data_IF_565473962345
#
_entry.id   IF_565473962345
#
_cell.length_a   1.000
_cell.length_b   1.000
_cell.length_c   1.000
_cell.angle_alpha   90.00
_cell.angle_beta   90.00
_cell.angle_gamma   90.00
#
_symmetry.space_group_name_H-M   'P 1'
#
loop_
_entity.id
_entity.type
_entity.pdbx_description
1 polymer ?
#
# COMPACT_ATOMS: atom_id res chain seq x y z
N UNK A 1 -11.28 11.43 -6.22
CA UNK A 1 -10.23 10.54 -6.60
C UNK A 1 -10.58 9.00 -6.60
N UNK A 2 -10.55 8.63 -5.18
CA UNK A 2 -11.19 6.83 -4.62
C UNK A 2 -12.26 6.83 -5.82
N UNK A 3 -13.68 7.22 -6.44
CA UNK A 3 -14.10 6.66 -6.95
C UNK A 3 -13.69 6.66 -7.80
N UNK A 4 -12.95 7.06 -9.04
CA UNK A 4 -12.12 6.86 -10.21
C UNK A 4 -10.89 5.53 -9.98
N UNK A 5 -10.45 5.13 -8.86
CA UNK A 5 -9.97 4.15 -8.49
C UNK A 5 -10.66 3.11 -8.34
N UNK A 6 -12.08 2.57 -7.58
CA UNK A 6 -12.25 1.64 -7.48
C UNK A 6 -13.45 1.22 -8.76
N UNK A 7 -13.67 2.12 -10.02
CA UNK A 7 -14.31 2.32 -10.90
C UNK A 7 -13.12 1.51 -12.17
N UNK A 8 -12.14 1.82 -11.20
CA UNK A 8 -10.55 1.23 -12.57
C UNK A 8 -10.44 -0.51 -11.73
N UNK A 9 -10.64 -0.64 -10.83
CA UNK A 9 -10.95 -1.94 -9.77
C UNK A 9 -11.62 -2.51 -10.93
N UNK A 10 -13.51 -2.06 -10.92
CA UNK A 10 -14.04 -2.98 -11.02
C UNK A 10 -13.82 -2.91 -12.81
N UNK A 11 -13.44 -2.26 -13.44
CA UNK A 11 -12.73 -2.33 -15.06
C UNK A 11 -11.75 -3.54 -15.35
N UNK A 12 -11.08 -3.73 -14.09
CA UNK A 12 -10.21 -4.66 -14.25
C UNK A 12 -10.54 -5.95 -13.67
N UNK A 13 -11.58 -5.90 -12.95
CA UNK A 13 -12.25 -7.40 -12.80
C UNK A 13 -13.04 -8.13 -13.62
N UNK A 14 -13.54 -6.72 -13.97
CA UNK A 14 -14.83 -7.20 -15.85
C UNK A 14 -14.12 -7.40 -16.73
N UNK A 15 -12.14 -7.45 -16.92
CA UNK A 15 -11.92 -7.56 -18.04
C UNK A 15 -11.83 -6.64 -19.11
N UNK A 16 -12.71 -5.35 -18.83
CA UNK A 16 -12.86 -4.53 -19.69
C UNK A 16 -12.38 -2.75 -19.56
N UNK A 17 -10.87 -3.10 -18.97
CA UNK A 17 -10.28 -2.16 -18.52
C UNK A 17 -9.81 -1.75 -19.65
N UNK A 18 -9.60 -0.83 -20.30
CA UNK A 18 -9.36 0.23 -21.55
C UNK A 18 -7.95 1.38 -21.36
N UNK A 19 -7.40 0.68 -20.06
CA UNK A 19 -5.97 1.62 -20.20
C UNK A 19 -5.08 1.20 -21.29
N UNK A 20 -4.22 2.03 -21.45
CA UNK A 20 -3.16 1.77 -22.44
C UNK A 20 -2.15 0.84 -22.04
N UNK A 21 -1.75 -0.55 -22.92
CA UNK A 21 -1.28 -1.34 -22.36
C UNK A 21 0.52 -1.17 -22.77
N UNK A 22 1.11 -1.50 -21.38
CA UNK A 22 2.81 -1.17 -21.99
C UNK A 22 3.44 -2.21 -21.29
N UNK A 23 4.32 -3.09 -22.39
CA UNK A 23 5.43 -3.48 -21.61
C UNK A 23 6.25 -3.54 -20.78
N UNK A 24 6.49 -4.00 -19.31
CA UNK A 24 7.22 -3.53 -18.75
C UNK A 24 9.13 -3.28 -19.25
N UNK A 25 9.60 -4.45 -20.38
CA UNK A 25 10.89 -3.57 -20.98
C UNK A 25 10.93 -2.90 -21.92
N UNK A 26 9.75 -2.06 -21.89
CA UNK A 26 9.34 -0.93 -22.69
C UNK A 26 9.59 0.16 -21.91
N UNK A 27 9.76 -0.08 -20.65
CA UNK A 27 10.02 1.05 -19.66
C UNK A 27 11.36 1.02 -19.08
N UNK A 28 12.24 2.41 -18.26
CA UNK A 28 13.32 2.07 -18.06
C UNK A 28 12.73 1.99 -16.39
N UNK A 29 13.56 1.49 -15.81
CA UNK A 29 13.89 1.52 -13.71
C UNK A 29 14.53 3.19 -13.67
N UNK A 30 13.81 3.46 -12.78
CA UNK A 30 13.86 4.57 -12.13
C UNK A 30 14.71 4.15 -10.23
N UNK A 31 15.42 3.80 -10.00
CA UNK A 31 15.89 3.41 -8.79
C UNK A 31 15.71 4.55 -7.97
N UNK A 32 16.11 6.21 -8.01
CA UNK A 32 15.16 6.73 -7.53
C UNK A 32 14.15 7.83 -7.54
N UNK A 33 12.74 8.18 -7.64
CA UNK A 33 11.60 9.34 -7.95
C UNK A 33 11.26 9.57 -6.86
N UNK A 34 11.42 10.61 -7.13
CA UNK A 34 11.05 12.30 -6.00
C UNK A 34 10.32 12.00 -5.28
N UNK A 35 9.99 12.42 -3.87
CA UNK A 35 8.84 11.72 -3.00
C UNK A 35 7.83 12.58 -3.16
N UNK A 36 7.76 13.93 -3.89
CA UNK A 36 6.13 14.22 -4.08
C UNK A 36 5.80 13.47 -5.38
N UNK A 37 6.46 13.58 -6.83
CA UNK A 37 6.26 12.73 -7.90
C UNK A 37 5.50 11.17 -7.21
N UNK A 38 6.19 10.56 -6.42
CA UNK A 38 5.60 9.37 -5.94
C UNK A 38 4.24 9.52 -4.72
N UNK A 39 4.06 10.40 -4.17
CA UNK A 39 2.78 10.60 -3.46
C UNK A 39 1.55 11.38 -4.04
N UNK A 40 2.00 11.96 -5.49
CA UNK A 40 0.94 12.43 -5.95
C UNK A 40 0.62 11.17 -6.90
N UNK A 41 1.63 10.66 -7.39
CA UNK A 41 0.97 9.00 -8.12
C UNK A 41 0.41 8.59 -7.59
N UNK A 42 0.82 7.76 -6.16
CA UNK A 42 -0.10 7.32 -5.51
C UNK A 42 -1.83 7.54 -5.11
N UNK A 43 -1.49 9.02 -4.76
CA UNK A 43 -2.84 9.47 -4.69
C UNK A 43 -4.11 9.24 -5.30
N UNK A 44 -3.04 9.12 -6.93
CA UNK A 44 -4.04 9.32 -8.09
C UNK A 44 -4.08 7.85 -8.22
N UNK A 45 -3.45 7.03 -7.60
CA UNK A 45 -3.77 5.33 -8.76
C UNK A 45 -3.38 4.19 -7.61
N UNK A 46 -3.44 4.55 -6.37
CA UNK A 46 -3.50 3.17 -5.03
C UNK A 46 -4.62 4.13 -4.46
N UNK A 47 -5.35 2.67 -3.86
CA UNK A 47 -7.33 3.02 -3.22
C UNK A 47 -6.62 3.94 -1.65
N UNK A 48 -5.52 3.21 -1.13
CA UNK A 48 -5.08 3.70 0.25
C UNK A 48 -4.19 5.02 0.40
N UNK A 49 -3.79 5.65 -1.34
CA UNK A 49 -3.08 6.21 -1.32
C UNK A 49 -1.51 6.06 -0.66
N UNK A 50 -1.10 7.27 -0.48
CA UNK A 50 0.43 7.50 -0.37
C UNK A 50 0.98 6.90 1.10
N UNK A 51 1.59 5.96 1.47
CA UNK A 51 1.99 5.81 3.11
C UNK A 51 2.60 7.00 3.79
N UNK A 52 2.31 7.41 5.00
CA UNK A 52 2.70 8.28 5.46
C UNK A 52 4.31 8.67 5.75
N UNK A 53 5.20 7.25 5.95
CA UNK A 53 6.60 7.64 5.27
C UNK A 53 7.19 6.60 4.34
N UNK A 54 7.34 7.53 3.52
CA UNK A 54 7.84 6.60 2.05
C UNK A 54 9.21 5.75 2.65
N UNK A 55 9.19 4.18 2.01
CA UNK A 55 10.61 3.87 2.50
C UNK A 55 11.55 3.70 0.93
N UNK A 56 12.11 2.73 0.32
CA UNK A 56 12.72 2.70 -0.68
C UNK A 56 11.73 2.60 -1.65
N UNK A 57 11.52 2.63 -3.06
CA UNK A 57 10.96 3.46 -3.83
C UNK A 57 11.41 2.94 -5.34
N UNK A 58 10.95 2.49 -5.97
CA UNK A 58 11.74 2.19 -7.22
C UNK A 58 10.18 2.85 -8.08
N UNK A 59 10.43 3.28 -9.51
CA UNK A 59 9.31 3.24 -10.54
C UNK A 59 9.95 2.76 -12.13
N UNK A 60 8.95 2.76 -12.64
CA UNK A 60 8.68 2.59 -14.08
C UNK A 60 8.39 3.30 -14.91
N UNK A 61 9.49 4.00 -15.89
CA UNK A 61 9.09 5.21 -16.48
C UNK A 61 8.85 4.87 -18.42
N UNK A 62 7.81 5.68 -18.68
CA UNK A 62 7.67 4.97 -20.73
C UNK A 62 7.96 6.56 -20.62
N UNK A 63 9.50 6.73 -21.21
CA UNK A 63 10.05 8.25 -21.25
C UNK A 63 10.03 8.92 -20.50
N UNK A 64 9.43 9.66 -20.08
CA UNK A 64 9.37 10.79 -19.06
C UNK A 64 8.47 10.50 -18.12
N UNK A 65 7.44 9.58 -18.64
CA UNK A 65 6.59 9.25 -17.86
C UNK A 65 6.75 8.15 -16.46
N UNK A 66 5.84 8.57 -15.37
CA UNK A 66 5.93 7.82 -14.42
C UNK A 66 4.39 6.69 -15.08
N UNK A 67 4.81 5.51 -14.62
CA UNK A 67 3.68 4.58 -15.14
C UNK A 67 3.56 3.05 -14.23
N UNK A 68 4.64 2.69 -13.31
CA UNK A 68 4.19 2.50 -12.01
C UNK A 68 5.20 2.38 -10.91
N UNK A 69 4.89 2.52 -9.77
CA UNK A 69 5.77 2.54 -8.45
C UNK A 69 5.90 1.65 -7.79
N UNK A 70 6.59 0.85 -6.98
CA UNK A 70 6.43 -0.21 -5.61
C UNK A 70 7.50 0.91 -4.61
N UNK A 71 6.57 0.69 -3.44
CA UNK A 71 7.25 1.44 -2.00
C UNK A 71 7.18 -0.04 -1.55
N UNK A 72 8.64 0.26 -0.91
CA UNK A 72 9.08 -0.95 0.18
C UNK A 72 9.93 -0.31 1.28
N UNK A 73 9.24 -0.52 2.84
CA UNK A 73 9.62 -0.17 4.08
C UNK A 73 10.35 -1.45 4.73
N UNK A 74 11.32 -1.19 5.26
CA UNK A 74 12.66 -1.79 5.91
C UNK A 74 12.09 -2.51 7.08
N UNK A 75 11.71 -3.86 7.50
CA UNK A 75 11.23 -4.46 8.59
C UNK A 75 12.50 -4.94 9.97
N UNK A 76 12.24 -5.52 10.16
CA UNK A 76 13.01 -6.49 10.97
C UNK A 76 13.72 -7.43 10.38
N UNK A 77 13.22 -8.08 9.38
CA UNK A 77 13.69 -9.90 8.57
C UNK A 77 13.75 -9.14 7.35
N UNK A 78 14.07 -8.42 6.55
CA UNK A 78 13.95 -8.00 5.67
C UNK A 78 13.22 -6.41 4.65
N UNK A 79 12.02 -6.48 3.93
CA UNK A 79 11.20 -5.11 3.57
C UNK A 79 10.08 -5.70 3.51
N UNK A 80 9.46 -5.13 3.96
CA UNK A 80 7.44 -5.12 3.49
C UNK A 80 6.73 -4.05 1.95
N UNK A 81 6.48 -4.71 1.35
CA UNK A 81 5.94 -3.83 0.06
C UNK A 81 5.03 -3.31 0.42
N UNK A 82 4.78 -1.99 0.76
CA UNK A 82 3.25 -1.58 1.20
C UNK A 82 2.56 -0.37 0.05
N UNK A 83 3.33 -0.64 -0.56
CA UNK A 83 2.38 0.07 -2.08
C UNK A 83 2.91 -0.44 -3.93
N UNK A 84 1.68 -0.64 -4.64
CA UNK A 84 2.46 -1.06 -5.88
C UNK A 84 1.09 -0.27 -6.11
N UNK A 85 1.59 0.46 -7.47
CA UNK A 85 0.58 0.77 -8.21
C UNK A 85 1.23 1.19 -9.83
N UNK A 86 -0.38 1.30 -10.76
CA UNK A 86 0.22 1.75 -12.11
C UNK A 86 -0.91 2.47 -12.46
N UNK A 87 -0.04 3.54 -13.59
CA UNK A 87 -1.39 4.69 -14.46
C UNK A 87 -1.53 3.70 -15.48
N UNK A 88 -1.15 2.55 -16.04
CA UNK A 88 -1.65 2.10 -17.32
C UNK A 88 -1.13 0.36 -16.75
N UNK A 89 -1.68 -0.02 -17.87
CA UNK A 89 -1.57 -1.68 -17.83
C UNK A 89 -0.44 -1.97 -18.09
N UNK A 90 0.39 -2.41 -17.07
CA UNK A 90 2.24 -2.48 -17.12
C UNK A 90 2.27 -3.99 -16.83
N UNK A 91 2.46 -5.04 -17.95
CA UNK A 91 2.53 -6.40 -18.41
C UNK A 91 3.99 -6.29 -17.59
N UNK A 92 4.25 -7.40 -16.33
CA UNK A 92 5.48 -7.48 -15.98
C UNK A 92 5.85 -6.47 -14.94
N UNK A 93 4.94 -5.57 -14.71
CA UNK A 93 5.60 -4.36 -13.82
C UNK A 93 6.21 -4.36 -12.60
N UNK A 94 5.08 -5.26 -12.04
CA UNK A 94 4.76 -5.81 -10.50
C UNK A 94 6.82 -6.25 -10.55
N UNK A 95 6.82 -7.26 -11.27
CA UNK A 95 8.01 -8.44 -11.19
C UNK A 95 9.47 -8.27 -11.26
N UNK A 96 9.23 -7.05 -12.41
CA UNK A 96 10.20 -5.69 -13.03
C UNK A 96 11.08 -5.36 -11.93
N UNK A 97 10.19 -4.60 -11.15
CA UNK A 97 10.37 -3.78 -9.53
C UNK A 97 10.94 -4.85 -8.49
N UNK A 98 10.19 -5.84 -8.22
CA UNK A 98 10.42 -6.58 -7.25
C UNK A 98 11.94 -7.10 -7.40
N UNK A 99 12.60 -7.22 -8.92
CA UNK A 99 13.38 -8.11 -8.73
C UNK A 99 14.71 -6.84 -8.43
N UNK A 100 14.44 -5.77 -8.26
CA UNK A 100 15.09 -4.29 -7.68
C UNK A 100 15.46 -4.51 -6.05
N UNK A 101 13.77 -4.60 -5.39
CA UNK A 101 14.00 -5.17 -4.13
C UNK A 101 14.78 -6.20 -3.72
N UNK A 102 14.51 -7.27 -4.35
CA UNK A 102 15.73 -8.82 -4.01
C UNK A 102 17.05 -8.64 -4.61
N UNK A 103 17.20 -8.13 -4.99
CA UNK A 103 18.85 -7.52 -5.44
C UNK A 103 19.19 -6.60 -4.27
N UNK A 104 18.83 -5.72 -3.87
CA UNK A 104 18.41 -4.71 -2.53
C UNK A 104 19.22 -5.85 -1.56
N UNK A 105 18.04 -6.49 -1.43
CA UNK A 105 18.05 -7.24 0.05
C UNK A 105 19.13 -8.34 -0.26
N UNK A 106 19.03 -9.09 -0.91
CA UNK A 106 20.79 -9.87 -1.18
C UNK A 106 21.80 -8.88 -0.96
N UNK A 107 22.35 -7.61 -1.59
CA UNK A 107 23.30 -6.94 -0.97
C UNK A 107 23.65 -6.72 0.32
N UNK A 108 22.66 -6.93 1.10
CA UNK A 108 21.87 -6.62 2.45
C UNK A 108 22.56 -7.35 2.99
N UNK A 109 22.64 -8.94 2.81
CA UNK A 109 22.74 -10.18 3.45
C UNK A 109 21.58 -10.63 3.56
N UNK A 110 20.67 -11.10 2.73
CA UNK A 110 19.47 -11.63 2.17
C UNK A 110 18.48 -11.11 3.42
N UNK A 111 17.49 -11.67 3.83
CA UNK A 111 16.01 -11.55 4.36
C UNK A 111 14.80 -11.88 3.63
N UNK A 112 13.79 -11.37 4.06
CA UNK A 112 12.39 -11.90 3.80
C UNK A 112 11.79 -10.77 3.18
N UNK A 113 10.99 -10.61 2.25
CA UNK A 113 10.26 -9.64 1.54
C UNK A 113 8.32 -10.79 1.67
N UNK A 114 7.95 -9.33 2.39
CA UNK A 114 6.59 -9.76 2.81
C UNK A 114 5.64 -9.06 2.24
N UNK A 115 4.18 -8.92 1.70
CA UNK A 115 3.50 -7.74 1.15
C UNK A 115 2.18 -8.08 1.61
N UNK A 116 0.84 -7.43 1.71
CA UNK A 116 -0.05 -7.97 2.64
C UNK A 116 -0.98 -7.65 1.30
N UNK A 117 -2.52 -8.20 1.15
CA UNK A 117 -3.38 -8.30 -0.14
C UNK A 117 -4.67 -7.70 0.90
N UNK A 118 -5.41 -7.13 0.47
CA UNK A 118 -6.80 -6.31 1.42
C UNK A 118 -7.63 -7.67 0.82
N UNK A 119 -8.06 -8.34 1.12
CA UNK A 119 -9.26 -9.56 0.79
C UNK A 119 -10.70 -9.00 0.24
N UNK A 120 -10.79 -7.54 0.81
CA UNK A 120 -12.08 -7.47 0.54
C UNK A 120 -12.01 -6.59 -0.91
N UNK A 121 -10.69 -6.70 -1.43
CA UNK A 121 -10.75 -6.04 -3.05
C UNK A 121 -9.82 -6.95 -3.76
N UNK A 122 -9.00 -8.37 -3.09
CA UNK A 122 -8.22 -8.68 -3.83
C UNK A 122 -7.84 -10.36 -3.21
N UNK A 123 -7.53 -11.39 -3.81
CA UNK A 123 -7.17 -12.61 -3.55
C UNK A 123 -6.22 -12.41 -3.49
N UNK A 124 -4.94 -11.82 -4.14
CA UNK A 124 -3.83 -11.85 -4.12
C UNK A 124 -2.72 -12.38 -5.38
N UNK A 125 -3.57 -12.47 -5.97
CA UNK A 125 -3.29 -13.54 -7.55
C UNK A 125 -2.08 -13.12 -8.44
N UNK A 126 -1.65 -11.56 -7.84
CA UNK A 126 -0.42 -10.72 -8.63
C UNK A 126 0.84 -11.49 -7.47
N UNK A 127 0.50 -11.48 -6.45
CA UNK A 127 1.70 -12.28 -5.35
C UNK A 127 2.05 -13.38 -5.71
N UNK A 128 0.86 -14.42 -6.03
CA UNK A 128 1.01 -15.65 -6.43
C UNK A 128 1.62 -16.15 -7.46
N UNK A 129 1.76 -15.61 -8.70
CA UNK A 129 2.26 -15.18 -10.09
C UNK A 129 3.46 -14.62 -9.75
N UNK A 130 4.07 -14.17 -8.68
CA UNK A 130 5.49 -13.32 -8.30
C UNK A 130 6.11 -14.42 -7.51
N UNK A 131 5.55 -15.65 -7.23
CA UNK A 131 6.33 -16.63 -6.14
C UNK A 131 5.95 -16.42 -4.75
N UNK A 132 5.36 -15.46 -4.30
CA UNK A 132 5.01 -15.19 -2.65
C UNK A 132 3.78 -16.06 -2.10
N UNK A 133 4.50 -16.72 -0.94
CA UNK A 133 3.52 -17.96 -0.27
C UNK A 133 2.50 -17.34 0.13
N UNK A 134 1.52 -17.69 0.91
CA UNK A 134 0.74 -17.29 1.70
C UNK A 134 1.12 -17.49 3.41
N UNK A 135 1.89 -16.51 4.20
CA UNK A 135 1.80 -16.51 5.51
C UNK A 135 0.91 -16.20 6.79
N UNK A 136 -0.79 -16.72 6.22
CA UNK A 136 -1.80 -16.69 6.92
C UNK A 136 -2.32 -15.60 6.82
N UNK A 137 -3.47 -15.03 7.76
CA UNK A 137 -4.24 -14.20 7.48
C UNK A 137 -4.20 -13.09 8.97
N UNK A 138 -4.02 -11.85 8.59
CA UNK A 138 -3.86 -10.57 9.38
C UNK A 138 -5.39 -10.24 10.36
N UNK A 139 -5.35 -10.36 11.49
CA UNK A 139 -6.89 -9.80 11.89
C UNK A 139 -7.38 -7.92 11.42
N UNK A 140 -8.35 -8.02 10.73
CA UNK A 140 -9.10 -6.92 10.86
C UNK A 140 -8.95 -5.86 11.16
N UNK A 141 -8.56 -4.75 10.38
CA UNK A 141 -7.92 -3.25 11.32
C UNK A 141 -9.51 -2.62 11.00
N UNK A 142 -9.08 -1.76 11.99
CA UNK A 142 -10.71 -1.11 12.12
C UNK A 142 -10.38 0.89 12.13
N UNK A 143 -11.41 1.43 12.09
CA UNK A 143 -11.01 2.65 12.44
C UNK A 143 -12.55 3.28 12.80
N UNK A 144 -12.20 4.42 13.88
CA UNK A 144 -13.37 4.41 14.45
C UNK A 144 -14.24 6.07 13.88
N UNK A 145 -15.54 6.06 13.25
CA UNK A 145 -16.52 6.73 12.54
C UNK A 145 -16.68 7.59 14.02
N UNK A 146 -16.34 8.98 13.92
CA UNK A 146 -16.92 10.21 14.08
C UNK A 146 -18.27 10.42 14.05
N UNK A 147 -18.78 11.22 14.86
CA UNK A 147 -20.46 11.76 14.67
C UNK A 147 -20.33 12.65 13.15
N UNK A 148 -19.63 13.23 13.02
CA UNK A 148 -19.26 14.30 11.90
C UNK A 148 -18.61 13.17 10.83
N UNK A 149 -18.66 12.01 10.51
CA UNK A 149 -18.07 11.07 9.90
C UNK A 149 -16.73 10.87 9.48
N UNK A 150 -15.98 12.06 10.07
CA UNK A 150 -14.61 11.57 9.92
C UNK A 150 -14.34 10.37 10.66
N UNK A 151 -13.10 9.64 10.06
CA UNK A 151 -12.52 8.46 10.37
C UNK A 151 -10.91 8.35 11.01
N UNK A 152 -11.27 7.78 12.22
CA UNK A 152 -10.42 8.01 12.66
C UNK A 152 -9.11 6.22 13.47
N UNK A 153 -7.67 6.30 13.62
CA UNK A 153 -7.78 5.38 13.22
C UNK A 153 -7.62 4.80 15.09
N UNK A 154 -8.07 3.52 15.23
CA UNK A 154 -7.97 2.73 16.74
C UNK A 154 -7.38 3.49 17.48
N UNK A 155 -5.91 3.88 17.20
CA UNK A 155 -4.35 4.19 18.41
C UNK A 155 -5.05 5.36 18.80
N UNK A 156 -6.00 6.25 18.43
CA UNK A 156 -6.47 7.60 18.96
C UNK A 156 -7.33 7.26 20.00
N UNK A 157 -7.74 6.26 20.16
CA UNK A 157 -8.83 5.74 21.44
C UNK A 157 -8.15 4.34 22.12
N UNK A 158 -6.55 4.31 22.30
CA UNK A 158 -6.55 3.64 23.46
C UNK A 158 -6.48 4.35 24.51
N UNK A 159 -6.59 3.37 25.56
CA UNK A 159 -7.25 3.72 27.44
C UNK A 159 -5.79 4.35 27.72
N UNK A 160 -4.53 4.36 27.64
CA UNK A 160 -3.48 5.04 27.42
C UNK A 160 -3.80 6.92 26.84
N UNK A 161 -4.38 6.90 25.77
CA UNK A 161 -4.61 8.56 25.58
C UNK A 161 -6.07 9.07 26.38
N UNK A 162 -7.06 8.04 26.68
CA UNK A 162 -8.11 8.53 27.29
C UNK A 162 -7.09 9.17 28.63
N UNK A 163 -6.39 8.17 29.69
CA UNK A 163 -5.78 8.75 30.46
C UNK A 163 -5.20 9.60 30.62
N UNK A 164 -4.30 10.32 29.25
CA UNK A 164 -3.52 11.42 28.95
C UNK A 164 -4.25 12.71 28.86
N UNK A 165 -4.94 12.41 28.10
CA UNK A 165 -6.10 13.77 27.50
C UNK A 165 -6.94 14.34 28.37
N UNK A 166 -6.66 15.54 28.97
CA UNK A 166 -8.08 15.90 29.82
C UNK A 166 -9.21 15.86 29.00
N UNK A 167 -9.15 16.44 27.80
CA UNK A 167 -10.68 16.24 27.34
C UNK A 167 -11.49 14.87 26.56
N UNK A 168 -10.53 13.92 26.89
CA UNK A 168 -11.54 12.62 27.18
C UNK A 168 -11.71 12.41 28.19
N UNK A 169 -12.52 12.19 28.65
CA UNK A 169 -13.21 11.05 29.73
C UNK A 169 -12.80 9.77 29.83
N UNK A 170 -11.98 9.37 30.96
CA UNK A 170 -11.45 8.06 31.46
C UNK A 170 -12.48 7.77 32.16
N UNK A 171 -12.77 6.14 32.59
CA UNK A 171 -13.56 5.38 33.36
C UNK A 171 -12.65 4.22 33.33
N UNK A 172 -12.68 3.40 34.66
CA UNK A 172 -11.90 2.53 34.83
C UNK A 172 -13.02 1.72 34.61
N UNK A 173 -12.47 0.30 33.97
CA UNK A 173 -12.91 -0.56 33.64
C UNK A 173 -14.13 -0.83 32.36
N UNK A 174 -14.10 0.33 32.01
CA UNK A 174 -14.42 0.09 30.55
C UNK A 174 -13.51 -0.06 29.53
N UNK A 175 -13.83 -0.67 28.32
CA UNK A 175 -12.88 -1.13 27.15
C UNK A 175 -12.76 0.09 26.29
N UNK A 176 -11.71 -0.11 25.54
CA UNK A 176 -11.24 1.15 24.29
C UNK A 176 -12.37 1.72 23.51
N UNK A 177 -13.03 0.23 23.32
CA UNK A 177 -14.78 0.51 22.27
C UNK A 177 -15.94 1.84 23.17
N UNK A 178 -16.20 1.21 24.48
CA UNK A 178 -17.07 2.02 24.78
C UNK A 178 -16.27 3.30 25.74
N UNK A 179 -14.53 3.71 25.41
CA UNK A 179 -14.24 4.86 26.22
C UNK A 179 -14.31 5.56 24.96
N UNK A 180 -14.79 4.91 23.66
CA UNK A 180 -14.50 5.98 22.08
C UNK A 180 -16.18 6.33 21.66
N UNK A 181 -17.02 5.87 22.26
CA UNK A 181 -19.23 5.79 22.25
C UNK A 181 -19.36 7.45 22.90
#
# INVERSE_FOLDING_TARGET
NRRRIIERMIDVALGVDVREKVGARQCTVAESVPSAEVREFLIRNHLLGAPRVLGRVWGLRQGDELVAVLVAKRSSTGYTITRYATSKQVRGGFTRLLVRLERLLANEGGGTITTFSDNAYSEGGLYDLAGFEKNGDVAPDYMYATAHGARRHKFNYRKKKFKTNPSLQYQEGLTERELAE
#
